data_IF_940911467793
#
_entry.id   IF_940911467793
#
_cell.length_a   1.000
_cell.length_b   1.000
_cell.length_c   1.000
_cell.angle_alpha   90.00
_cell.angle_beta   90.00
_cell.angle_gamma   90.00
#
_symmetry.space_group_name_H-M   'P 1'
#
loop_
_entity.id
_entity.type
_entity.pdbx_description
1 polymer ?
#
# COMPACT_ATOMS: atom_id res chain seq x y z
N UNK A 1 -4.39 33.09 6.26
CA UNK A 1 -4.31 32.49 7.72
C UNK A 1 -4.19 30.90 7.23
N UNK A 2 -2.73 30.98 8.05
CA UNK A 2 -1.47 29.53 8.14
C UNK A 2 -2.47 28.95 8.37
N UNK A 3 -2.67 27.80 7.77
CA UNK A 3 -2.89 26.36 7.77
C UNK A 3 -1.00 26.06 8.37
N UNK A 4 -0.93 25.94 9.90
CA UNK A 4 0.45 25.11 10.93
C UNK A 4 0.42 23.87 10.31
N UNK A 5 1.86 23.86 9.50
CA UNK A 5 2.27 22.33 9.04
C UNK A 5 2.41 22.22 10.88
N UNK A 6 1.80 21.12 11.73
CA UNK A 6 2.57 20.00 12.53
C UNK A 6 3.52 19.34 12.07
N UNK A 7 5.11 19.95 11.99
CA UNK A 7 5.99 19.88 12.24
C UNK A 7 6.10 18.56 13.25
N UNK A 8 5.79 17.11 12.75
CA UNK A 8 6.19 16.00 14.19
C UNK A 8 7.35 15.55 13.42
N UNK A 9 8.39 15.37 14.16
CA UNK A 9 9.88 15.31 13.29
C UNK A 9 9.97 13.66 13.23
N UNK A 10 9.44 13.83 11.78
CA UNK A 10 9.91 12.33 11.39
C UNK A 10 9.84 12.37 10.09
N UNK A 11 11.32 12.75 9.91
CA UNK A 11 12.18 12.75 8.27
C UNK A 11 11.77 11.59 7.88
N UNK A 12 11.37 11.53 6.36
CA UNK A 12 10.99 10.37 5.32
C UNK A 12 10.07 9.79 5.94
N UNK A 13 9.29 9.74 6.73
CA UNK A 13 7.76 8.94 7.15
C UNK A 13 6.60 9.94 7.16
N UNK A 14 5.22 9.81 6.42
CA UNK A 14 4.63 10.45 6.07
C UNK A 14 3.53 10.49 8.01
N UNK A 15 4.16 9.79 8.43
CA UNK A 15 3.86 9.75 10.10
C UNK A 15 2.47 9.05 10.40
N UNK A 16 1.88 8.65 9.31
CA UNK A 16 0.62 7.74 10.13
C UNK A 16 0.64 6.28 9.24
N UNK A 17 -0.23 5.61 9.87
CA UNK A 17 -0.84 3.78 9.18
C UNK A 17 -1.97 4.14 9.15
N UNK A 18 -2.40 3.80 8.22
CA UNK A 18 -3.92 4.15 7.71
C UNK A 18 -4.65 2.47 8.07
N UNK A 19 -5.77 2.11 8.56
CA UNK A 19 -6.12 0.83 8.84
C UNK A 19 -7.69 1.17 8.39
N UNK A 20 -8.15 -0.11 7.86
CA UNK A 20 -9.19 -0.20 7.02
C UNK A 20 -10.20 -1.57 7.26
N UNK A 21 -11.13 -1.63 7.83
CA UNK A 21 -11.84 -2.62 8.32
C UNK A 21 -13.34 -2.82 7.30
N UNK A 22 -13.48 -3.93 6.43
CA UNK A 22 -13.90 -4.29 5.29
C UNK A 22 -15.17 -4.76 5.95
N UNK A 23 -15.35 -5.05 6.90
CA UNK A 23 -16.84 -5.82 7.55
C UNK A 23 -17.63 -4.58 8.09
N UNK A 24 -16.87 -3.64 8.62
CA UNK A 24 -17.54 -2.66 9.26
C UNK A 24 -17.60 -1.27 8.96
N UNK A 25 -16.78 -1.44 7.50
CA UNK A 25 -16.50 -0.11 7.05
C UNK A 25 -15.94 0.59 8.01
N UNK A 26 -14.86 0.49 8.68
CA UNK A 26 -14.40 1.36 10.02
C UNK A 26 -12.86 1.85 8.88
N UNK A 27 -12.83 3.05 9.48
CA UNK A 27 -11.48 3.84 9.20
C UNK A 27 -10.85 4.57 10.25
N UNK A 28 -9.57 4.60 10.29
CA UNK A 28 -8.94 4.52 11.69
C UNK A 28 -7.33 4.99 11.14
N UNK A 29 -6.71 5.56 12.24
CA UNK A 29 -5.38 5.81 12.17
C UNK A 29 -4.25 5.08 13.51
N UNK A 30 -2.93 5.18 12.92
CA UNK A 30 -2.07 5.01 13.86
C UNK A 30 -1.07 5.85 13.86
N UNK A 31 0.17 6.30 14.70
CA UNK A 31 1.09 6.67 14.51
C UNK A 31 1.81 6.16 14.25
N UNK A 32 3.19 6.28 13.11
CA UNK A 32 3.46 5.10 12.65
C UNK A 32 5.42 5.30 13.46
N UNK A 33 5.63 6.30 14.71
CA UNK A 33 6.34 6.47 15.79
C UNK A 33 6.28 5.34 16.31
N UNK A 34 5.26 4.75 16.82
CA UNK A 34 5.33 3.52 17.27
C UNK A 34 6.17 2.07 16.73
N UNK A 35 6.36 2.05 15.74
CA UNK A 35 7.09 1.16 14.82
C UNK A 35 8.07 1.64 14.26
N UNK A 36 8.65 2.92 14.21
CA UNK A 36 9.75 3.43 13.20
C UNK A 36 11.28 3.20 13.69
N UNK A 37 11.43 3.32 14.86
CA UNK A 37 12.63 2.87 15.60
C UNK A 37 13.13 1.77 15.54
N UNK A 38 12.37 0.76 15.80
CA UNK A 38 12.46 -0.84 15.51
C UNK A 38 12.62 -1.07 14.36
N UNK A 39 11.63 -0.86 13.93
CA UNK A 39 11.52 -1.55 12.45
C UNK A 39 10.98 -0.75 11.19
N UNK A 40 12.15 0.29 10.84
CA UNK A 40 12.66 0.92 10.25
C UNK A 40 11.29 1.52 9.27
N UNK A 41 10.69 0.66 8.80
CA UNK A 41 9.32 0.67 7.47
C UNK A 41 9.35 0.19 6.65
N UNK A 42 8.17 0.13 5.95
CA UNK A 42 8.01 -1.06 4.25
C UNK A 42 7.51 -2.28 5.68
N UNK A 43 8.06 -3.45 5.15
CA UNK A 43 8.22 -4.69 5.60
C UNK A 43 8.75 -4.65 7.03
N UNK A 44 9.37 -4.08 8.14
CA UNK A 44 9.31 -4.00 9.46
C UNK A 44 8.09 -3.74 10.10
N UNK A 45 7.49 -2.86 9.39
CA UNK A 45 6.40 -2.80 10.30
C UNK A 45 5.49 -3.77 9.70
N UNK A 46 5.17 -4.02 8.50
CA UNK A 46 4.37 -4.77 8.09
C UNK A 46 4.22 -6.17 9.09
N UNK A 47 5.18 -6.63 9.29
CA UNK A 47 6.11 -8.22 9.66
C UNK A 47 5.70 -7.85 11.16
N UNK A 48 5.81 -6.88 12.10
CA UNK A 48 5.34 -6.33 13.54
C UNK A 48 4.01 -6.63 13.51
N UNK A 49 3.43 -5.64 12.50
CA UNK A 49 1.26 -5.52 12.34
C UNK A 49 0.82 -7.33 12.75
N UNK A 50 1.56 -7.85 11.48
CA UNK A 50 1.13 -9.20 11.21
C UNK A 50 1.48 -10.25 12.70
N UNK A 51 2.72 -9.88 13.17
CA UNK A 51 3.05 -10.63 14.56
C UNK A 51 2.46 -10.70 15.58
N UNK A 52 1.45 -9.05 15.83
CA UNK A 52 0.57 -9.12 16.84
C UNK A 52 -0.56 -9.30 16.65
N UNK A 53 -1.18 -9.24 15.72
CA UNK A 53 -2.75 -9.08 15.32
C UNK A 53 -2.96 -10.73 14.44
N UNK A 54 -2.01 -11.29 13.70
CA UNK A 54 -2.49 -12.51 13.07
C UNK A 54 -2.07 -13.81 13.85
N UNK A 55 -2.97 -14.25 14.55
CA UNK A 55 -2.59 -15.43 15.34
C UNK A 55 -2.52 -16.61 13.98
N UNK A 56 -1.30 -18.10 14.71
CA UNK A 56 -1.56 -19.25 13.71
C UNK A 56 -2.86 -19.70 13.14
N UNK A 57 -3.71 -19.66 13.87
CA UNK A 57 -4.39 -20.70 13.21
C UNK A 57 -5.42 -19.73 12.17
N UNK A 58 -5.31 -18.85 12.42
CA UNK A 58 -6.05 -18.00 11.03
C UNK A 58 -5.61 -18.34 9.70
N UNK A 59 -6.48 -18.27 8.71
CA UNK A 59 -6.02 -18.76 7.53
C UNK A 59 -5.61 -17.64 6.52
N UNK A 60 -4.93 -17.92 5.23
CA UNK A 60 -4.37 -16.50 4.57
C UNK A 60 -6.20 -15.82 3.66
N UNK A 61 -7.41 -16.60 3.61
CA UNK A 61 -8.59 -15.75 3.22
C UNK A 61 -9.21 -15.47 4.35
N UNK A 62 -9.06 -15.71 5.62
CA UNK A 62 -10.14 -15.59 7.00
C UNK A 62 -9.71 -13.90 6.79
N UNK A 63 -10.99 -13.81 7.17
CA UNK A 63 -11.39 -12.25 7.76
C UNK A 63 -10.48 -11.40 8.44
N UNK A 64 -9.91 -12.42 9.02
CA UNK A 64 -9.03 -11.68 10.51
C UNK A 64 -7.43 -12.26 10.00
N UNK A 65 -7.01 -12.00 8.80
CA UNK A 65 -5.99 -12.23 8.01
C UNK A 65 -5.58 -10.33 7.99
N UNK A 66 -4.44 -10.42 7.56
CA UNK A 66 -4.12 -8.92 7.70
C UNK A 66 -3.53 -8.93 6.30
N UNK A 67 -4.33 -7.82 5.37
CA UNK A 67 -3.32 -7.61 4.11
C UNK A 67 -2.84 -6.04 4.27
N UNK A 68 -1.26 -5.90 4.16
CA UNK A 68 -0.60 -4.77 4.55
C UNK A 68 -0.19 -4.48 3.30
N UNK A 69 -0.29 -2.86 3.49
CA UNK A 69 0.76 -2.27 1.95
C UNK A 69 1.35 -1.45 2.71
N UNK A 70 2.73 -1.46 2.76
CA UNK A 70 3.58 -0.61 3.53
C UNK A 70 4.87 -0.21 3.14
N UNK A 71 5.39 1.02 2.82
CA UNK A 71 6.10 1.79 2.26
C UNK A 71 7.30 2.07 3.07
N UNK A 72 8.46 2.08 2.41
CA UNK A 72 9.93 2.55 3.37
C UNK A 72 9.82 3.94 3.39
N UNK A 73 10.96 4.70 4.60
CA UNK A 73 11.04 5.45 4.70
C UNK A 73 11.94 6.65 3.68
N UNK A 74 12.17 5.64 2.22
CA UNK A 74 12.49 6.16 1.53
C UNK A 74 11.54 6.47 -0.11
N UNK A 75 10.60 6.00 0.20
CA UNK A 75 9.57 6.17 -0.51
C UNK A 75 9.14 7.59 -0.78
N UNK A 76 8.82 8.02 -2.10
CA UNK A 76 8.40 9.26 -2.52
C UNK A 76 10.12 10.11 -3.03
N UNK A 77 11.05 9.94 -2.68
CA UNK A 77 12.44 10.32 -2.80
C UNK A 77 12.55 9.98 -4.55
N UNK A 78 12.91 11.25 -5.17
CA UNK A 78 13.82 10.97 -6.09
C UNK A 78 15.13 10.74 -6.37
N UNK A 79 15.85 10.40 -7.43
CA UNK A 79 17.28 10.04 -7.39
C UNK A 79 17.88 8.96 -6.49
N UNK A 80 16.91 8.11 -5.65
CA UNK A 80 18.24 7.18 -4.95
C UNK A 80 16.99 5.76 -4.65
N UNK A 81 16.13 5.61 -5.94
CA UNK A 81 15.47 4.70 -5.87
C UNK A 81 13.96 4.18 -4.68
N UNK A 82 13.67 5.37 -4.45
CA UNK A 82 12.28 5.42 -4.00
C UNK A 82 11.40 4.89 -4.09
N UNK A 83 11.08 4.01 -5.34
CA UNK A 83 9.60 3.67 -5.63
C UNK A 83 9.14 2.15 -5.09
N UNK A 84 10.04 1.67 -4.52
CA UNK A 84 9.68 0.31 -3.82
C UNK A 84 8.54 0.49 -2.79
N UNK A 85 7.88 -0.39 -2.48
CA UNK A 85 6.58 -0.63 -1.57
C UNK A 85 6.19 -2.16 -1.88
N UNK A 86 5.79 -2.63 -0.64
CA UNK A 86 5.57 -3.79 -0.39
C UNK A 86 3.77 -4.41 0.08
N UNK A 87 3.49 -5.45 -0.41
CA UNK A 87 2.29 -5.71 0.29
C UNK A 87 2.46 -7.60 1.53
N UNK A 88 1.66 -6.87 2.23
CA UNK A 88 2.29 -8.27 3.30
C UNK A 88 1.28 -9.02 4.07
N UNK A 89 1.37 -10.18 4.17
CA UNK A 89 0.37 -10.85 4.69
C UNK A 89 0.29 -12.63 4.98
N UNK A 90 -0.28 -13.38 5.60
CA UNK A 90 -0.43 -15.09 5.84
C UNK A 90 -0.80 -15.05 3.91
N UNK A 91 -0.57 -15.93 3.48
CA UNK A 91 0.02 -16.32 2.06
C UNK A 91 -0.59 -17.87 1.88
N UNK A 92 -1.39 -18.07 0.86
CA UNK A 92 -2.06 -19.28 0.78
C UNK A 92 -1.41 -19.76 -0.72
N UNK A 93 -0.01 -19.29 -1.26
CA UNK A 93 0.64 -19.67 -2.35
C UNK A 93 1.51 -21.56 -1.81
N UNK A 94 1.75 -21.26 -0.53
CA UNK A 94 2.54 -22.53 -0.16
C UNK A 94 2.05 -23.48 0.85
N UNK A 95 2.33 -24.46 1.31
CA UNK A 95 1.92 -25.54 2.71
C UNK A 95 2.55 -25.74 3.09
N UNK A 96 2.91 -25.39 4.59
CA UNK A 96 2.11 -24.55 5.13
C UNK A 96 2.17 -23.30 4.88
N UNK A 97 0.49 -22.58 5.02
CA UNK A 97 0.51 -20.76 4.89
C UNK A 97 1.33 -20.50 5.72
N UNK A 98 2.18 -18.97 5.28
CA UNK A 98 2.84 -18.12 6.25
C UNK A 98 3.55 -17.00 6.20
N UNK A 99 3.58 -16.06 6.83
CA UNK A 99 3.65 -14.39 6.25
C UNK A 99 4.47 -14.57 4.84
N UNK A 100 3.97 -13.69 3.72
CA UNK A 100 4.44 -13.34 2.36
C UNK A 100 4.58 -11.86 2.14
N UNK A 101 5.45 -11.72 1.90
CA UNK A 101 5.51 -10.28 1.52
C UNK A 101 6.01 -10.27 -0.54
N UNK A 102 5.25 -9.12 -1.46
CA UNK A 102 5.63 -9.20 -2.62
C UNK A 102 6.13 -7.60 -2.45
N UNK A 103 7.14 -7.14 -3.02
CA UNK A 103 7.54 -6.24 -3.89
C UNK A 103 7.12 -5.69 -5.50
N UNK A 104 6.88 -4.16 -5.00
CA UNK A 104 6.23 -3.97 -6.53
C UNK A 104 7.01 -2.36 -6.78
N UNK A 105 7.66 -1.66 -7.47
CA UNK A 105 7.63 -0.85 -8.25
C UNK A 105 6.74 0.61 -8.40
N UNK A 106 6.91 1.36 -8.79
CA UNK A 106 6.34 2.37 -9.83
C UNK A 106 5.30 3.58 -8.74
N UNK A 107 4.88 4.35 -8.98
CA UNK A 107 4.30 5.47 -8.35
C UNK A 107 3.23 5.05 -7.03
N UNK A 108 3.03 4.09 -6.72
CA UNK A 108 1.53 3.90 -5.75
C UNK A 108 1.88 4.03 -4.55
N UNK A 109 2.94 2.92 -3.99
CA UNK A 109 3.89 3.56 -2.44
C UNK A 109 4.33 4.94 -2.50
N UNK A 110 4.67 5.98 -3.33
CA UNK A 110 4.90 7.19 -3.40
C UNK A 110 3.87 7.84 -3.10
N UNK A 111 2.79 7.82 -4.13
CA UNK A 111 1.28 8.11 -3.25
C UNK A 111 0.67 8.08 -2.94
N UNK A 112 1.04 6.80 -1.29
CA UNK A 112 0.28 6.59 -0.44
C UNK A 112 0.60 7.68 0.40
N UNK A 113 2.26 7.22 0.28
CA UNK A 113 3.20 8.40 1.04
C UNK A 113 2.81 9.75 1.42
N UNK A 114 2.87 10.67 -0.18
CA UNK A 114 2.25 11.98 -0.07
C UNK A 114 1.07 12.12 0.29
N UNK A 115 -0.33 10.80 0.44
CA UNK A 115 -1.60 10.95 0.93
C UNK A 115 -1.43 10.75 2.44
N UNK A 116 -0.36 11.41 2.98
CA UNK A 116 0.06 11.18 4.47
C UNK A 116 -0.06 9.83 5.20
N UNK A 117 0.26 8.76 4.44
CA UNK A 117 0.36 7.14 4.94
C UNK A 117 1.83 6.47 4.85
N UNK A 118 2.30 5.96 5.76
CA UNK A 118 3.24 4.90 5.39
C UNK A 118 2.75 3.53 5.01
N UNK A 119 1.79 3.41 5.64
CA UNK A 119 1.33 1.29 5.34
C UNK A 119 -0.56 2.02 5.86
N UNK A 120 -0.67 0.76 4.78
CA UNK A 120 -2.69 0.98 4.85
C UNK A 120 -2.46 -0.64 5.30
N UNK A 121 -3.28 -0.96 6.34
CA UNK A 121 -3.76 -2.07 6.90
C UNK A 121 -5.25 -2.34 6.38
N UNK A 122 -5.21 -3.82 6.10
CA UNK A 122 -6.95 -4.32 5.70
C UNK A 122 -7.08 -5.50 6.17
N UNK A 123 -7.98 -5.49 7.11
CA UNK A 123 -9.10 -6.56 7.84
C UNK A 123 -10.40 -6.38 7.46
N UNK A 124 -10.92 -7.97 7.69
CA UNK A 124 -12.52 -8.15 7.49
C UNK A 124 -12.32 -8.37 6.02
N UNK A 125 -13.59 -8.33 5.58
CA UNK A 125 -13.97 -8.58 4.16
C UNK A 125 -15.34 -8.12 4.47
N UNK A 126 -15.33 -7.78 2.93
CA UNK A 126 -16.66 -6.52 2.78
C UNK A 126 -17.86 -7.64 1.56
N UNK A 127 -18.91 -7.30 2.29
CA UNK A 127 -19.86 -8.09 1.37
C UNK A 127 -20.44 -8.22 0.02
N UNK A 128 -19.68 -7.02 -0.66
CA UNK A 128 -20.15 -7.24 -2.13
C UNK A 128 -18.61 -6.37 -2.72
N UNK A 129 -18.21 -6.43 -3.75
CA UNK A 129 -17.23 -6.16 -4.44
C UNK A 129 -17.17 -4.52 -3.88
N UNK A 130 -15.42 -4.14 -3.16
CA UNK A 130 -15.28 -2.74 -3.06
C UNK A 130 -14.01 -2.46 -3.42
N UNK A 131 -14.01 -1.04 -3.71
CA UNK A 131 -12.38 -0.12 -3.77
C UNK A 131 -12.26 0.44 -2.99
N UNK A 132 -11.32 0.80 -2.43
CA UNK A 132 -10.86 1.89 -1.56
C UNK A 132 -10.39 3.21 -2.44
N UNK A 133 -10.56 4.21 -2.65
CA UNK A 133 -10.38 5.44 -2.58
C UNK A 133 -9.55 6.15 -1.63
N UNK A 134 -8.49 6.99 -1.58
CA UNK A 134 -7.34 7.89 -0.61
C UNK A 134 -7.03 8.86 -1.56
N UNK A 135 -7.84 9.83 -1.05
CA UNK A 135 -7.44 10.81 -1.37
C UNK A 135 -6.63 11.98 -0.35
N UNK A 136 -5.63 12.50 0.15
CA UNK A 136 -4.90 12.64 1.40
C UNK A 136 -6.08 12.41 2.32
N UNK A 137 -6.87 13.14 3.40
CA UNK A 137 -7.40 12.64 4.37
C UNK A 137 -8.68 12.29 4.17
N UNK A 138 -9.21 12.05 2.72
CA UNK A 138 -10.17 11.35 2.31
C UNK A 138 -10.30 9.66 1.97
N UNK A 139 -10.71 8.95 2.76
CA UNK A 139 -10.60 7.53 2.80
C UNK A 139 -11.59 6.90 2.71
N UNK A 140 -12.01 6.91 1.35
CA UNK A 140 -13.83 5.76 0.95
C UNK A 140 -13.98 4.29 0.74
N UNK A 141 -14.49 4.01 1.07
CA UNK A 141 -14.61 2.54 0.79
C UNK A 141 -15.90 2.56 -0.14
N UNK A 142 -15.63 1.99 -1.50
CA UNK A 142 -16.63 2.72 -2.94
C UNK A 142 -17.14 1.07 -3.15
N UNK A 143 -18.26 1.00 -4.30
CA UNK A 143 -18.66 -0.34 -4.87
C UNK A 143 -17.54 -0.46 -6.29
N UNK A 144 -17.74 -1.52 -6.46
CA UNK A 144 -16.41 -1.91 -7.58
C UNK A 144 -17.48 -3.13 -8.30
N UNK A 145 -18.81 -3.41 -8.08
CA UNK A 145 -19.48 -4.37 -8.90
C UNK A 145 -19.47 -3.75 -10.05
N UNK A 146 -19.22 -3.39 -10.45
CA UNK A 146 -18.94 -2.66 -12.56
C UNK A 146 -17.31 -3.20 -11.97
N UNK A 147 -16.15 -3.39 -11.68
CA UNK A 147 -15.25 -3.72 -11.82
C UNK A 147 -15.15 -5.26 -12.04
N UNK A 148 -15.71 -5.84 -10.80
CA UNK A 148 -15.45 -7.38 -10.70
C UNK A 148 -15.79 -7.96 -11.96
N UNK A 149 -15.08 -8.84 -12.14
CA UNK A 149 -14.31 -9.50 -13.18
C UNK A 149 -14.18 -9.74 -14.54
N UNK A 150 -13.31 -8.33 -14.42
CA UNK A 150 -12.55 -7.29 -15.17
C UNK A 150 -10.75 -7.59 -14.79
N UNK A 151 -10.43 -7.19 -15.81
CA UNK A 151 -9.03 -7.36 -15.81
C UNK A 151 -7.97 -6.24 -15.31
N UNK A 152 -7.22 -6.74 -14.45
CA UNK A 152 -6.29 -5.30 -13.74
C UNK A 152 -6.08 -3.82 -14.80
N UNK A 153 -5.68 -4.53 -15.92
CA UNK A 153 -5.82 -3.42 -16.89
C UNK A 153 -6.81 -2.59 -16.74
N UNK A 154 -8.14 -3.24 -17.57
CA UNK A 154 -9.44 -2.74 -17.55
C UNK A 154 -9.99 -1.56 -16.55
N UNK A 155 -9.90 -2.59 -15.10
CA UNK A 155 -10.17 -1.75 -14.15
C UNK A 155 -9.57 -0.84 -13.64
N UNK A 156 -8.13 -0.88 -14.12
CA UNK A 156 -7.15 0.89 -13.91
C UNK A 156 -7.76 2.05 -14.41
N UNK A 157 -7.53 0.98 -16.12
CA UNK A 157 -8.31 2.50 -16.87
C UNK A 157 -9.87 3.08 -17.23
N UNK A 158 -10.45 1.94 -16.63
CA UNK A 158 -12.27 2.42 -15.78
C UNK A 158 -12.04 3.53 -14.85
N UNK A 159 -11.31 3.12 -13.56
CA UNK A 159 -10.94 4.03 -12.45
C UNK A 159 -10.18 5.26 -12.48
N UNK A 160 -9.52 5.39 -13.87
CA UNK A 160 -8.76 6.86 -14.51
C UNK A 160 -9.59 7.00 -14.77
N UNK A 161 -10.66 6.77 -15.65
CA UNK A 161 -11.26 7.62 -16.39
C UNK A 161 -12.37 8.08 -15.55
N UNK A 162 -13.06 7.14 -14.66
CA UNK A 162 -14.07 7.99 -13.18
C UNK A 162 -13.21 9.36 -12.19
N UNK A 163 -12.28 8.92 -11.86
CA UNK A 163 -11.41 9.53 -10.54
C UNK A 163 -10.65 10.98 -11.52
N UNK A 164 -10.15 10.96 -12.86
CA UNK A 164 -8.89 11.44 -13.29
C UNK A 164 -7.44 10.41 -13.26
N UNK A 165 -7.15 10.89 -14.56
CA UNK A 165 -5.51 10.53 -14.71
C UNK A 165 -4.77 10.22 -13.89
N UNK A 166 -4.66 11.24 -12.39
CA UNK A 166 -3.54 11.12 -11.70
C UNK A 166 -3.71 10.32 -10.44
N UNK A 167 -4.59 9.58 -10.25
CA UNK A 167 -5.24 8.34 -9.69
C UNK A 167 -3.87 7.48 -9.94
N UNK A 168 -3.44 7.02 -8.70
CA UNK A 168 -2.72 5.37 -8.69
C UNK A 168 -3.31 4.53 -8.46
N UNK A 169 -3.16 3.22 -9.33
CA UNK A 169 -4.33 2.20 -8.78
C UNK A 169 -3.64 0.90 -8.24
N UNK A 170 -3.31 0.09 -7.95
CA UNK A 170 -3.50 -1.18 -7.66
C UNK A 170 -4.83 -1.96 -7.25
N UNK A 171 -4.54 -2.97 -8.15
CA UNK A 171 -5.76 -4.15 -8.65
C UNK A 171 -5.74 -5.44 -8.77
N UNK A 172 -6.74 -6.21 -7.78
CA UNK A 172 -6.80 -8.09 -8.68
C UNK A 172 -7.86 -8.08 -9.64
N UNK A 173 -7.05 -8.60 -10.41
CA UNK A 173 -8.07 -9.51 -11.52
C UNK A 173 -8.75 -10.91 -11.15
N UNK A 174 -9.42 -11.60 -11.94
CA UNK A 174 -9.91 -12.32 -12.35
C UNK A 174 -9.59 -14.01 -11.42
N UNK A 175 -8.51 -13.82 -11.62
CA UNK A 175 -7.31 -14.88 -10.95
C UNK A 175 -7.81 -14.85 -9.24
N UNK A 176 -7.72 -13.42 -8.78
CA UNK A 176 -7.70 -13.15 -7.48
C UNK A 176 -9.02 -13.19 -6.82
N UNK A 177 -9.90 -12.58 -7.67
CA UNK A 177 -11.04 -12.95 -7.03
C UNK A 177 -11.54 -14.14 -7.31
N UNK A 178 -11.34 -15.23 -7.91
CA UNK A 178 -11.28 -16.35 -8.03
C UNK A 178 -10.04 -17.23 -6.96
N UNK A 179 -9.80 -16.24 -5.89
CA UNK A 179 -8.41 -17.08 -4.94
C UNK A 179 -7.90 -18.05 -5.38
N UNK A 180 -7.38 -18.06 -6.69
CA UNK A 180 -5.93 -18.70 -7.62
C UNK A 180 -4.86 -18.40 -6.71
N UNK A 181 -4.39 -19.50 -6.03
CA UNK A 181 -2.77 -19.65 -5.02
C UNK A 181 -2.03 -18.62 -5.27
N UNK A 182 -1.73 -18.10 -6.50
CA UNK A 182 -1.01 -17.58 -7.01
C UNK A 182 -0.83 -16.36 -7.67
N UNK A 183 -2.25 -15.97 -7.69
CA UNK A 183 -2.67 -14.65 -8.27
C UNK A 183 -2.03 -13.36 -7.45
N UNK A 184 -1.54 -12.71 -8.87
CA UNK A 184 -0.73 -11.39 -8.71
C UNK A 184 -1.78 -10.32 -8.45
N UNK A 185 -1.42 -9.37 -7.97
CA UNK A 185 -2.01 -8.05 -7.87
C UNK A 185 -0.71 -7.00 -9.21
N UNK A 186 -1.50 -6.08 -10.04
CA UNK A 186 -1.18 -5.26 -10.80
C UNK A 186 -1.01 -3.50 -10.48
N UNK A 187 -0.19 -2.61 -10.04
CA UNK A 187 -0.41 -1.03 -10.45
C UNK A 187 -0.24 -1.12 -11.27
N UNK A 188 -0.24 0.62 -11.72
CA UNK A 188 0.25 1.76 -12.05
C UNK A 188 1.72 1.18 -12.86
N UNK A 189 1.92 1.28 -13.97
CA UNK A 189 3.01 1.07 -15.14
C UNK A 189 3.24 -0.19 -14.79
N UNK A 190 2.28 -1.30 -14.79
CA UNK A 190 2.03 -2.64 -14.69
C UNK A 190 3.34 -3.08 -13.53
N UNK A 191 3.62 -2.72 -12.76
CA UNK A 191 4.30 -2.98 -11.01
C UNK A 191 3.88 -4.17 -10.67
N UNK A 192 4.19 -5.27 -11.18
CA UNK A 192 3.17 -6.52 -10.18
C UNK A 192 3.57 -7.55 -9.00
N UNK A 193 2.91 -7.78 -8.40
CA UNK A 193 3.08 -8.28 -6.89
C UNK A 193 2.62 -9.64 -6.53
N UNK A 194 3.62 -10.57 -6.78
CA UNK A 194 3.03 -12.28 -6.56
C UNK A 194 2.57 -12.66 -5.01
N UNK A 195 3.28 -13.74 -4.43
CA UNK A 195 3.07 -14.38 -3.62
C UNK A 195 1.89 -14.87 -2.79
N UNK A 196 0.44 -15.07 -3.82
CA UNK A 196 -0.37 -15.28 -3.76
C UNK A 196 -1.44 -14.01 -2.77
N UNK A 197 -0.94 -13.37 -3.08
CA UNK A 197 -1.73 -11.93 -2.09
C UNK A 197 -2.51 -11.10 -2.80
N UNK A 198 -2.63 -11.49 -4.34
CA UNK A 198 -3.86 -11.26 -4.79
C UNK A 198 -4.99 -11.76 -4.98
N UNK A 199 -4.95 -12.90 -4.06
CA UNK A 199 -6.42 -14.18 -4.14
C UNK A 199 -6.24 -13.57 -2.57
N UNK A 200 -5.59 -13.38 -1.78
CA UNK A 200 -5.99 -12.68 -0.60
C UNK A 200 -6.74 -11.53 -0.19
N UNK A 201 -6.20 -11.00 -1.51
CA UNK A 201 -7.01 -9.12 -2.07
C UNK A 201 -8.13 -9.77 -2.12
N UNK A 202 -8.46 -10.73 -3.44
CA UNK A 202 -10.01 -11.07 -3.94
C UNK A 202 -11.02 -11.48 -2.81
N UNK A 203 -10.23 -12.65 -2.01
CA UNK A 203 -10.93 -13.12 -0.76
C UNK A 203 -11.82 -12.40 -0.03
N UNK A 204 -11.23 -11.02 0.05
CA UNK A 204 -11.94 -9.96 1.55
C UNK A 204 -12.72 -8.95 0.10
N UNK A 205 -13.04 -8.92 -0.63
CA UNK A 205 -14.15 -8.35 -2.07
C UNK A 205 -13.41 -7.28 -1.91
N UNK A 206 -12.18 -7.07 -2.12
CA UNK A 206 -11.26 -5.66 -2.52
C UNK A 206 -10.78 -6.22 -3.86
N UNK A 207 -11.51 -4.91 -4.56
CA UNK A 207 -10.98 -5.20 -6.17
C UNK A 207 -9.76 -4.19 -6.19
N UNK A 208 -9.85 -2.53 -6.09
CA UNK A 208 -8.81 -2.33 -6.02
C UNK A 208 -8.25 -1.07 -4.96
N UNK A 209 -7.36 -0.50 -4.80
CA UNK A 209 -7.20 0.39 -3.88
C UNK A 209 -6.57 1.83 -5.01
N UNK A 210 -7.12 2.78 -5.04
CA UNK A 210 -6.84 3.96 -5.58
C UNK A 210 -6.48 5.41 -4.83
N UNK A 211 -4.90 5.88 -5.40
CA UNK A 211 -4.51 6.97 -4.51
C UNK A 211 -4.27 8.00 -5.27
N UNK A 212 -4.23 9.01 -4.54
CA UNK A 212 -3.77 10.52 -5.01
C UNK A 212 -3.35 11.19 -3.50
N UNK A 213 -2.05 11.44 -3.70
CA UNK A 213 -1.75 12.16 -2.44
C UNK A 213 -0.79 13.90 -3.38
N UNK A 214 -1.33 14.49 -2.51
CA UNK A 214 -0.70 16.15 -2.54
C UNK A 214 0.69 16.79 -1.84
N UNK A 215 0.71 15.63 -0.66
CA UNK A 215 1.76 16.12 -0.26
C UNK A 215 3.36 15.62 -0.61
N UNK A 216 4.38 16.00 0.45
CA UNK A 216 5.89 15.93 0.33
C UNK A 216 6.05 14.91 1.31
N UNK A 217 7.34 14.59 0.93
CA UNK A 217 7.97 13.91 1.98
C UNK A 217 9.28 14.63 2.33
N UNK A 218 9.61 14.76 3.60
CA UNK A 218 10.76 15.72 4.09
C UNK A 218 12.08 14.93 4.15
N UNK A 219 13.23 15.16 3.45
CA UNK A 219 14.57 14.85 4.00
C UNK A 219 14.99 15.47 5.35
N UNK A 220 15.78 14.84 6.53
CA UNK A 220 16.07 15.37 7.42
C UNK A 220 17.33 16.68 7.16
N UNK A 221 18.36 16.13 5.98
CA UNK A 221 19.43 16.97 5.69
C UNK A 221 18.92 17.27 3.96
N UNK A 222 18.32 17.92 3.49
CA UNK A 222 17.97 18.00 2.08
C UNK A 222 18.99 18.77 1.27
N UNK A 223 20.06 19.24 1.82
CA UNK A 223 21.34 19.07 1.09
C UNK A 223 22.53 18.22 0.68
N UNK A 224 22.64 17.38 1.67
CA UNK A 224 23.30 15.95 1.67
C UNK A 224 22.10 14.93 0.73
N UNK A 225 21.25 15.03 1.05
CA UNK A 225 20.21 13.99 0.18
C UNK A 225 20.33 14.61 -1.07
N UNK A 226 20.41 15.89 -1.57
CA UNK A 226 20.48 15.72 -2.95
C UNK A 226 22.11 15.72 -3.76
N UNK A 227 23.26 15.27 -2.85
CA UNK A 227 24.44 14.99 -2.84
C UNK A 227 24.38 13.33 -3.46
N UNK A 228 23.98 13.17 -2.71
CA UNK A 228 24.01 11.74 -2.54
C UNK A 228 22.81 11.00 -3.54
N UNK A 229 21.99 11.83 -4.28
CA UNK A 229 20.97 11.59 -5.34
C UNK A 229 21.99 12.06 -6.27
N UNK A 230 22.66 12.62 -6.44
CA UNK A 230 23.81 13.65 -7.77
C UNK A 230 24.53 12.11 -7.66
N UNK A 231 25.16 11.60 -6.72
CA UNK A 231 26.22 10.46 -6.75
C UNK A 231 25.69 9.21 -7.53
N UNK A 232 24.64 9.02 -6.65
CA UNK A 232 23.27 7.48 -7.33
C UNK A 232 23.50 7.61 -8.93
N UNK A 233 23.30 9.00 -9.47
CA UNK A 233 22.77 9.18 -10.84
C UNK A 233 24.34 9.26 -11.56
N UNK A 234 25.45 8.79 -11.23
CA UNK A 234 26.61 9.40 -11.59
C UNK A 234 27.16 10.98 -12.48
N UNK A 235 26.47 11.78 -11.81
CA UNK A 235 26.41 12.69 -11.77
C UNK A 235 27.46 13.78 -10.62
N UNK A 236 27.37 13.61 -9.97
CA UNK A 236 28.75 13.60 -9.11
C UNK A 236 30.33 12.90 -9.22
N UNK A 237 30.77 13.83 -9.54
CA UNK A 237 32.92 13.43 -9.69
C UNK A 237 32.90 14.19 -8.45
N UNK A 238 33.80 13.59 -7.90
CA UNK A 238 34.54 13.89 -6.57
C UNK A 238 35.66 15.00 -7.12
#
# INVERSE_FOLDING_TARGET
MSRGLKVTGQYGYAGEILRVDLSSGGVTRMPTVDYADRFLGGRGIAAKIYWDEVPPEVKAFDPENRLIFATGPLAGFTGVSGSRWQICGKSSLTTPEYFNYSNLGGNWGAQLKLAGYDALVIQGKSEKPVYILIQDETVEIRDASTLWGKSTVETREMLKQQLGSSVNIVATGPAGENMVTFASVLADKDASGSSGLGAVMGSKNLKAIAVRGSGKVMAANPQRYRELADYAKGEFRP
#
